data_IF_061252994561
#
_entry.id   IF_061252994561
#
_cell.length_a   1.000
_cell.length_b   1.000
_cell.length_c   1.000
_cell.angle_alpha   90.00
_cell.angle_beta   90.00
_cell.angle_gamma   90.00
#
_symmetry.space_group_name_H-M   'P 1'
#
loop_
_entity.id
_entity.type
_entity.pdbx_description
1 polymer ?
#
# COMPACT_ATOMS: atom_id res chain seq x y z
N UNK A 1 5.21 29.55 -11.59
CA UNK A 1 5.76 28.87 -11.02
C UNK A 1 6.75 27.82 -11.49
N UNK A 2 7.53 27.92 -11.76
CA UNK A 2 8.73 26.85 -12.16
C UNK A 2 8.67 25.50 -11.21
N UNK A 3 7.95 24.85 -11.28
CA UNK A 3 7.69 22.89 -10.37
C UNK A 3 9.52 22.92 -10.73
N UNK A 4 10.16 22.82 -10.00
CA UNK A 4 11.73 21.81 -10.35
C UNK A 4 11.12 20.68 -10.59
N UNK A 5 11.68 19.89 -11.71
CA UNK A 5 11.53 18.80 -12.28
C UNK A 5 11.37 17.83 -10.99
N UNK A 6 12.49 17.98 -9.96
CA UNK A 6 12.55 17.16 -9.19
C UNK A 6 11.68 17.12 -8.03
N UNK A 7 10.77 17.89 -7.52
CA UNK A 7 10.08 18.04 -6.40
C UNK A 7 9.02 17.11 -6.95
N UNK A 8 8.65 17.51 -8.00
CA UNK A 8 7.50 16.87 -8.90
C UNK A 8 7.41 14.81 -8.60
N UNK A 9 8.74 14.89 -8.88
CA UNK A 9 9.05 13.65 -8.79
C UNK A 9 9.22 13.03 -7.13
N UNK A 10 10.04 14.15 -6.70
CA UNK A 10 9.51 13.23 -5.23
C UNK A 10 8.53 13.35 -4.52
N UNK A 11 7.26 14.25 -4.69
CA UNK A 11 5.95 14.54 -4.96
C UNK A 11 5.24 13.17 -5.49
N UNK A 12 5.51 12.56 -6.50
CA UNK A 12 4.81 11.54 -6.78
C UNK A 12 5.12 9.93 -6.42
N UNK A 13 6.65 9.86 -6.04
CA UNK A 13 7.24 9.09 -5.11
C UNK A 13 6.68 8.16 -3.86
N UNK A 14 6.68 9.58 -3.51
CA UNK A 14 5.88 9.94 -1.83
C UNK A 14 4.43 9.57 -1.83
N UNK A 15 3.47 9.88 -3.17
CA UNK A 15 2.06 10.19 -2.95
C UNK A 15 2.48 8.10 -3.25
N UNK A 16 2.65 7.62 -4.21
CA UNK A 16 3.04 6.33 -4.90
C UNK A 16 3.23 5.65 -3.27
N UNK A 17 4.23 5.75 -3.02
CA UNK A 17 5.07 5.54 -1.71
C UNK A 17 3.54 4.87 -0.52
N UNK A 18 3.28 6.47 -0.31
CA UNK A 18 2.12 6.63 0.46
C UNK A 18 0.83 5.32 0.66
N UNK A 19 -0.05 5.33 -1.04
CA UNK A 19 -0.85 4.19 -1.13
C UNK A 19 -0.57 3.38 -1.13
N UNK A 20 1.00 2.64 -1.25
CA UNK A 20 1.30 1.73 -1.63
C UNK A 20 1.09 0.97 0.03
N UNK A 21 1.56 1.70 1.00
CA UNK A 21 1.83 1.32 2.84
C UNK A 21 0.38 1.50 3.14
N UNK A 22 -0.45 2.58 2.81
CA UNK A 22 -2.11 2.22 2.94
C UNK A 22 -2.82 0.90 2.64
N UNK A 23 -2.61 0.80 1.38
CA UNK A 23 -3.23 -0.54 1.05
C UNK A 23 -2.32 -1.70 1.97
N UNK A 24 -1.47 -1.86 2.06
CA UNK A 24 -0.72 -2.93 2.64
C UNK A 24 -1.21 -2.89 4.08
N UNK A 25 -0.51 -2.04 4.52
CA UNK A 25 -1.61 -1.93 6.15
C UNK A 25 -3.00 -1.86 6.68
N UNK A 26 -3.89 -1.87 5.71
CA UNK A 26 -5.30 -1.49 5.51
C UNK A 26 -5.41 -3.22 5.63
N UNK A 27 -4.64 -3.80 4.42
CA UNK A 27 -4.53 -5.19 3.76
C UNK A 27 -4.47 -6.05 5.47
N UNK A 28 -3.32 -5.61 5.80
CA UNK A 28 -3.08 -6.61 7.21
C UNK A 28 -3.19 -6.38 8.34
N UNK A 29 -4.08 -5.50 8.59
CA UNK A 29 -5.17 -5.46 9.35
C UNK A 29 -6.59 -5.77 9.13
N UNK A 30 -7.07 -5.69 8.19
CA UNK A 30 -8.58 -6.32 7.94
C UNK A 30 -7.85 -7.89 7.66
N UNK A 31 -6.94 -8.70 7.71
CA UNK A 31 -6.84 -9.98 7.72
C UNK A 31 -6.36 -10.48 9.07
N UNK A 32 -5.67 -9.55 9.93
CA UNK A 32 -5.39 -9.48 11.41
C UNK A 32 -6.52 -9.92 12.22
N UNK A 33 -7.58 -8.53 11.49
CA UNK A 33 -8.90 -8.60 12.39
C UNK A 33 -9.69 -10.13 12.27
N UNK A 34 -9.61 -10.06 11.05
CA UNK A 34 -10.37 -11.49 10.40
C UNK A 34 -10.19 -12.79 11.17
N UNK A 35 -8.51 -13.01 11.46
CA UNK A 35 -8.32 -13.95 11.75
C UNK A 35 -8.28 -13.87 13.43
N UNK A 36 -8.24 -12.81 13.79
CA UNK A 36 -8.25 -12.79 15.12
C UNK A 36 -9.93 -13.17 15.86
N UNK A 37 -11.02 -12.29 14.89
CA UNK A 37 -12.27 -12.96 14.95
C UNK A 37 -12.82 -13.95 14.43
N UNK A 38 -12.01 -14.94 13.91
CA UNK A 38 -12.20 -16.22 13.65
C UNK A 38 -10.85 -17.15 14.66
N UNK A 39 -10.99 -16.64 15.44
CA UNK A 39 -10.60 -17.26 16.89
C UNK A 39 -8.88 -18.05 16.64
N UNK A 40 -8.25 -17.35 15.34
CA UNK A 40 -6.84 -18.00 15.28
C UNK A 40 -5.62 -17.49 16.22
N UNK A 41 -5.10 -18.23 16.48
CA UNK A 41 -3.81 -18.07 17.52
C UNK A 41 -2.37 -17.65 17.16
N UNK A 42 -2.37 -17.77 15.88
CA UNK A 42 -0.89 -17.86 15.40
C UNK A 42 -0.83 -17.33 14.37
N UNK A 43 -1.23 -15.77 14.55
CA UNK A 43 -1.42 -14.69 13.88
C UNK A 43 -0.23 -14.03 12.83
N UNK A 44 1.21 -14.36 13.85
CA UNK A 44 2.27 -14.32 13.16
C UNK A 44 2.34 -15.00 12.20
N UNK A 45 2.29 -16.54 12.28
CA UNK A 45 2.48 -17.33 10.87
C UNK A 45 1.83 -17.29 9.92
N UNK A 46 0.72 -16.91 10.25
CA UNK A 46 -0.91 -16.69 9.09
C UNK A 46 -0.11 -15.02 8.70
N UNK A 47 0.67 -14.46 8.89
CA UNK A 47 0.74 -12.81 8.11
C UNK A 47 1.91 -13.75 7.17
N UNK A 48 2.70 -14.08 7.46
CA UNK A 48 4.31 -14.80 7.09
C UNK A 48 3.87 -15.37 5.67
N UNK A 49 2.73 -16.77 5.70
CA UNK A 49 2.54 -17.15 5.14
C UNK A 49 1.56 -16.60 3.91
N UNK A 50 0.64 -15.38 4.31
CA UNK A 50 0.34 -14.52 2.95
C UNK A 50 0.98 -13.17 2.72
N UNK A 51 1.95 -12.95 3.27
CA UNK A 51 2.64 -12.04 3.04
C UNK A 51 2.94 -11.60 1.49
N UNK A 52 3.54 -12.77 0.71
CA UNK A 52 3.36 -12.50 -0.37
C UNK A 52 1.82 -12.35 -1.52
N UNK A 53 0.42 -12.82 -0.41
CA UNK A 53 -0.31 -12.01 -1.30
C UNK A 53 -0.54 -10.14 -0.93
N UNK A 54 -0.25 -10.04 0.71
CA UNK A 54 -0.24 -8.80 0.88
C UNK A 54 1.12 -7.54 0.16
N UNK A 55 2.12 -8.16 -0.85
CA UNK A 55 2.77 -7.81 -1.62
C UNK A 55 2.15 -7.59 -2.84
N UNK A 56 1.55 -8.46 -3.42
CA UNK A 56 0.89 -8.19 -5.02
C UNK A 56 -0.09 -7.30 -4.75
N UNK A 57 -1.05 -7.19 -3.89
CA UNK A 57 -2.24 -6.28 -3.31
C UNK A 57 -1.68 -4.78 -3.53
N UNK A 58 -0.91 -4.59 -2.40
CA UNK A 58 -0.02 -3.53 -2.36
C UNK A 58 1.06 -2.76 -3.60
N UNK A 59 1.37 -3.75 -4.66
CA UNK A 59 1.67 -3.30 -5.76
C UNK A 59 0.69 -2.57 -6.45
N UNK A 60 -0.62 -3.69 -6.65
CA UNK A 60 -2.06 -2.88 -7.21
C UNK A 60 -2.02 -1.30 -6.50
N UNK A 61 -2.10 -0.79 -5.44
CA UNK A 61 -1.84 0.35 -4.84
C UNK A 61 -1.03 1.09 -5.20
N UNK A 62 0.37 0.74 -5.28
CA UNK A 62 1.08 1.15 -6.19
C UNK A 62 0.99 1.88 -7.50
N UNK A 63 0.38 1.09 -8.11
CA UNK A 63 0.34 1.34 -9.55
C UNK A 63 -1.23 2.83 -9.45
N UNK A 64 -2.02 1.79 -9.06
CA UNK A 64 -2.77 3.16 -8.19
C UNK A 64 -2.60 4.91 -8.07
N UNK A 65 -1.34 4.60 -6.78
CA UNK A 65 -0.80 6.00 -7.01
C UNK A 65 -0.39 6.94 -8.13
N UNK A 66 0.21 5.70 -9.09
CA UNK A 66 1.54 6.42 -10.15
C UNK A 66 0.13 6.86 -10.94
N UNK A 67 -1.22 6.16 -11.01
CA UNK A 67 -2.39 6.37 -12.29
C UNK A 67 -2.80 7.79 -11.70
N UNK A 68 -3.31 8.27 -10.45
CA UNK A 68 -3.15 9.63 -9.66
C UNK A 68 -2.21 10.66 -10.19
N UNK A 69 -1.13 10.47 -10.03
CA UNK A 69 0.22 11.56 -10.64
C UNK A 69 0.07 11.21 -11.85
N UNK A 70 0.26 10.32 -12.76
CA UNK A 70 -0.34 10.35 -14.04
C UNK A 70 -1.41 11.70 -14.92
N UNK A 71 -2.49 11.19 -14.15
CA UNK A 71 -3.92 12.01 -13.95
C UNK A 71 -3.85 13.72 -13.50
N UNK A 72 -2.35 14.01 -13.16
CA UNK A 72 -2.54 15.54 -12.47
C UNK A 72 -3.18 15.85 -11.26
N UNK A 73 -3.87 14.82 -10.26
CA UNK A 73 -4.50 14.72 -9.49
C UNK A 73 -3.56 14.94 -8.17
N UNK A 74 -3.34 16.50 -7.91
CA UNK A 74 -2.48 16.79 -7.01
C UNK A 74 -3.56 17.11 -5.62
#
# INVERSE_FOLDING_TARGET
>A
MKINKTKSFIVMLYLSCSFFLAVFLMCMIFQVLGYWVGGGKEIFHFISDNIGMYLKISTSGFLAGFMFWLFGIR
#
